data_IF_323753529255
#
_entry.id   IF_323753529255
#
_cell.length_a   1.000
_cell.length_b   1.000
_cell.length_c   1.000
_cell.angle_alpha   90.00
_cell.angle_beta   90.00
_cell.angle_gamma   90.00
#
_symmetry.space_group_name_H-M   'P 1'
#
loop_
_entity.id
_entity.type
_entity.pdbx_description
1 polymer ?
#
# COMPACT_ATOMS: atom_id res chain seq x y z
N UNK A 1 18.08 1.26 7.06
CA UNK A 1 17.50 -0.16 6.52
C UNK A 1 16.21 -0.18 5.84
N UNK A 2 16.40 -0.38 4.13
CA UNK A 2 15.41 -0.33 3.48
C UNK A 2 14.36 -1.35 3.71
N UNK A 3 13.18 -1.04 4.29
CA UNK A 3 11.64 -2.25 4.47
C UNK A 3 11.21 -2.37 2.72
N UNK A 4 11.34 -3.98 2.65
CA UNK A 4 10.81 -4.58 1.34
C UNK A 4 9.87 -5.66 1.87
N UNK A 5 8.61 -5.33 1.48
CA UNK A 5 7.23 -6.04 1.77
C UNK A 5 7.35 -7.61 1.43
N UNK A 6 8.17 -7.55 0.36
CA UNK A 6 8.14 -9.51 -0.30
C UNK A 6 8.84 -10.00 0.50
N UNK A 7 9.72 -9.58 1.18
CA UNK A 7 11.06 -10.31 2.20
C UNK A 7 10.43 -10.15 3.41
N UNK A 8 9.81 -8.96 4.17
CA UNK A 8 9.75 -9.17 5.48
C UNK A 8 8.03 -9.88 5.77
N UNK A 9 7.14 -9.95 4.64
CA UNK A 9 5.59 -9.98 4.77
C UNK A 9 5.34 -11.43 3.71
N UNK A 10 6.07 -11.76 3.85
CA UNK A 10 6.11 -13.41 2.64
C UNK A 10 4.65 -14.17 3.29
N UNK A 11 4.17 -14.07 4.11
CA UNK A 11 3.14 -14.74 4.50
C UNK A 11 1.55 -14.12 3.78
N UNK A 12 1.91 -12.64 3.74
CA UNK A 12 0.79 -11.75 3.33
C UNK A 12 1.06 -11.72 2.13
N UNK A 13 2.12 -11.49 0.98
CA UNK A 13 2.20 -11.30 -0.15
C UNK A 13 2.69 -12.37 -1.26
N UNK A 14 3.53 -13.28 -0.31
CA UNK A 14 3.68 -14.65 -0.97
C UNK A 14 2.82 -15.69 -1.43
N UNK A 15 2.07 -15.73 -2.37
CA UNK A 15 1.08 -16.92 -2.67
C UNK A 15 1.63 -18.22 -2.60
N UNK A 16 0.89 -18.62 -1.95
CA UNK A 16 0.86 -20.21 -1.66
C UNK A 16 0.03 -21.39 -2.40
N UNK A 17 0.19 -22.35 -3.09
CA UNK A 17 -0.57 -23.57 -3.53
C UNK A 17 -1.71 -23.61 -2.55
N UNK A 18 -1.66 -24.18 -1.35
CA UNK A 18 -2.63 -24.19 -0.60
C UNK A 18 -3.20 -23.06 0.38
N UNK A 19 -4.51 -22.74 0.08
CA UNK A 19 -5.42 -22.40 0.74
C UNK A 19 -4.47 -21.94 2.20
N UNK A 20 -4.95 -20.54 2.73
CA UNK A 20 -4.09 -20.44 4.16
C UNK A 20 -5.09 -19.89 5.18
N UNK A 21 -5.22 -19.63 6.28
CA UNK A 21 -6.01 -18.82 7.21
C UNK A 21 -5.13 -17.65 7.97
N UNK A 22 -5.31 -16.64 6.90
CA UNK A 22 -4.04 -15.35 7.31
C UNK A 22 -4.55 -14.19 8.40
N UNK A 23 -3.70 -13.81 9.25
CA UNK A 23 -4.32 -12.54 10.22
C UNK A 23 -3.86 -11.77 9.83
N UNK A 24 -4.08 -10.83 9.16
CA UNK A 24 -3.70 -9.20 8.19
C UNK A 24 -3.88 -8.36 9.84
N UNK A 25 -2.85 -7.33 9.83
CA UNK A 25 -2.87 -6.86 10.90
C UNK A 25 -3.33 -5.10 10.64
N UNK A 26 -3.99 -4.56 11.67
CA UNK A 26 -4.16 -3.16 11.06
C UNK A 26 -3.24 -2.33 10.30
N UNK A 27 -3.10 -1.38 9.48
CA UNK A 27 -2.65 -0.88 8.65
C UNK A 27 -3.20 0.17 7.66
N UNK A 28 -2.11 1.10 7.50
CA UNK A 28 -2.29 2.43 7.04
C UNK A 28 -2.69 2.53 5.56
N UNK A 29 -3.59 3.26 4.63
CA UNK A 29 -3.73 3.28 3.05
C UNK A 29 -3.73 4.08 2.66
N UNK A 30 -3.71 4.78 1.08
CA UNK A 30 -4.17 5.42 0.43
C UNK A 30 -5.17 4.78 0.01
N UNK A 31 -6.69 5.82 -0.07
CA UNK A 31 -7.48 4.89 -0.83
C UNK A 31 -8.30 5.74 -2.02
N UNK A 32 -8.85 5.63 -2.95
CA UNK A 32 -10.22 6.44 -3.41
C UNK A 32 -10.89 5.00 -3.88
N UNK A 33 -12.37 5.49 -3.18
CA UNK A 33 -13.43 4.52 -3.53
C UNK A 33 -13.68 5.34 -4.77
N UNK A 34 -14.31 4.16 -5.20
CA UNK A 34 -15.01 4.28 -6.77
C UNK A 34 -16.12 3.32 -7.00
N UNK A 35 -16.64 3.12 -8.61
CA UNK A 35 -17.28 2.07 -8.97
C UNK A 35 -17.77 2.55 -10.33
N UNK A 36 -17.64 1.20 -11.02
CA UNK A 36 -17.38 1.16 -12.38
C UNK A 36 -16.92 -0.25 -13.12
N UNK A 37 -16.56 -0.16 -14.48
CA UNK A 37 -15.48 -1.35 -14.66
C UNK A 37 -13.75 -1.63 -14.50
N UNK A 38 -13.22 -1.96 -14.23
CA UNK A 38 -11.74 -1.78 -13.88
C UNK A 38 -11.39 -1.77 -15.68
N UNK A 39 -11.23 -1.98 -16.35
CA UNK A 39 -11.11 -1.88 -18.23
C UNK A 39 -11.23 -0.58 -18.04
N UNK A 40 -11.75 0.29 -17.55
CA UNK A 40 -12.10 1.80 -18.24
C UNK A 40 -11.05 2.49 -17.99
N UNK A 41 -11.01 3.61 -18.77
CA UNK A 41 -9.72 4.78 -18.06
C UNK A 41 -9.67 5.20 -17.32
N UNK A 42 -11.42 5.81 -16.69
CA UNK A 42 -11.42 5.92 -14.82
C UNK A 42 -10.42 5.79 -13.78
N UNK A 43 -10.42 3.61 -14.23
CA UNK A 43 -9.80 2.65 -13.32
C UNK A 43 -8.32 3.15 -12.89
N UNK A 44 -8.10 3.39 -14.15
CA UNK A 44 -6.37 3.62 -14.70
C UNK A 44 -5.92 5.02 -13.82
N UNK A 45 -6.54 6.22 -14.52
CA UNK A 45 -6.21 7.43 -13.72
C UNK A 45 -6.65 7.57 -12.26
N UNK A 46 -7.19 6.82 -11.65
CA UNK A 46 -7.19 6.57 -9.98
C UNK A 46 -6.05 5.64 -9.38
N UNK A 47 -5.43 4.89 -10.24
CA UNK A 47 -4.48 4.15 -9.81
C UNK A 47 -3.24 5.18 -9.90
N UNK A 48 -3.24 6.14 -11.31
CA UNK A 48 -2.23 6.85 -11.38
C UNK A 48 -2.35 7.76 -10.39
N UNK A 49 -3.05 8.31 -9.86
CA UNK A 49 -3.52 9.55 -8.70
C UNK A 49 -2.86 8.81 -7.49
N UNK A 50 -3.06 7.50 -7.22
CA UNK A 50 -2.56 6.92 -6.16
C UNK A 50 -0.67 6.55 -6.27
N UNK A 51 -0.01 6.43 -7.10
CA UNK A 51 1.24 6.31 -7.37
C UNK A 51 1.55 7.68 -7.38
N UNK A 52 1.32 8.59 -7.86
CA UNK A 52 1.62 10.08 -7.59
C UNK A 52 1.80 10.53 -6.82
N UNK A 53 1.20 10.10 -5.58
CA UNK A 53 1.58 10.49 -4.08
C UNK A 53 2.06 9.39 -3.66
N UNK A 54 1.74 8.13 -3.70
CA UNK A 54 2.76 7.17 -2.65
C UNK A 54 4.33 7.17 -3.49
N UNK A 55 4.75 7.71 -4.21
CA UNK A 55 5.92 8.01 -4.37
C UNK A 55 7.15 9.33 -3.98
N UNK A 56 6.54 10.17 -4.01
CA UNK A 56 6.93 11.40 -3.43
C UNK A 56 6.34 11.07 -1.33
N UNK A 57 5.30 10.52 -1.19
CA UNK A 57 5.21 9.79 0.63
C UNK A 57 6.34 9.63 0.72
N UNK A 58 7.20 8.22 0.07
CA UNK A 58 8.08 7.08 0.49
C UNK A 58 9.57 8.34 0.14
N UNK A 59 9.53 9.06 -0.34
CA UNK A 59 10.56 10.00 -0.88
C UNK A 59 10.57 11.39 0.51
N UNK A 60 9.63 11.57 1.09
CA UNK A 60 9.91 12.83 2.11
C UNK A 60 9.82 11.80 3.53
N UNK A 61 9.24 10.43 3.78
CA UNK A 61 9.60 9.88 4.53
C UNK A 61 11.27 9.60 5.06
N UNK A 62 11.76 9.20 3.64
CA UNK A 62 13.33 9.12 3.87
C UNK A 62 14.13 10.34 4.07
N UNK A 63 13.46 11.55 3.63
CA UNK A 63 14.64 12.81 3.57
C UNK A 63 13.89 12.78 5.28
N UNK A 64 12.78 12.88 5.65
CA UNK A 64 12.24 12.61 7.10
C UNK A 64 13.51 12.54 7.74
N UNK A 65 13.20 10.67 7.78
CA UNK A 65 14.71 10.19 8.71
C UNK A 65 16.22 10.29 8.27
N UNK A 66 16.09 10.97 7.55
CA UNK A 66 17.51 11.54 7.84
C UNK A 66 17.80 13.04 8.51
N UNK A 67 17.11 13.83 8.59
CA UNK A 67 16.68 15.10 9.58
C UNK A 67 16.44 14.97 10.81
N UNK A 68 15.60 13.60 11.29
CA UNK A 68 15.51 12.81 12.41
C UNK A 68 15.18 11.45 12.58
N UNK A 69 16.45 11.00 12.79
CA UNK A 69 17.34 9.86 13.15
C UNK A 69 16.41 8.91 14.42
N UNK A 70 15.58 9.70 15.34
CA UNK A 70 14.75 9.18 16.07
C UNK A 70 13.21 8.60 15.23
N UNK A 71 12.76 8.81 14.21
CA UNK A 71 12.41 8.30 13.25
C UNK A 71 12.71 6.73 12.39
N UNK A 72 13.80 6.61 12.13
CA UNK A 72 14.05 5.72 11.80
C UNK A 72 14.32 4.57 12.51
N UNK A 73 14.74 4.77 13.97
CA UNK A 73 15.17 4.12 15.27
C UNK A 73 13.14 3.51 15.50
N UNK A 74 12.41 4.45 15.86
CA UNK A 74 11.28 4.08 15.89
C UNK A 74 10.63 3.07 15.30
N UNK A 75 10.56 3.79 13.73
CA UNK A 75 10.20 2.54 12.95
C UNK A 75 10.77 1.30 12.11
N UNK A 76 12.13 1.19 12.65
CA UNK A 76 12.88 0.06 12.35
C UNK A 76 13.55 -0.19 11.32
N UNK A 77 13.22 0.99 10.26
CA UNK A 77 13.89 1.43 8.61
C UNK A 77 13.36 2.67 8.48
N UNK A 78 14.75 3.22 7.38
CA UNK A 78 14.71 4.14 7.07
C UNK A 78 14.11 5.10 5.30
N UNK A 79 13.69 4.11 5.02
CA UNK A 79 13.70 3.74 3.64
C UNK A 79 12.50 2.50 3.32
N UNK A 80 11.51 2.55 2.42
CA UNK A 80 10.44 1.70 2.37
C UNK A 80 10.28 1.28 0.86
N UNK A 81 9.94 0.46 0.28
CA UNK A 81 9.65 -0.24 -1.44
C UNK A 81 7.65 0.50 -1.15
N UNK A 82 7.58 0.88 -2.40
CA UNK A 82 5.58 1.37 -2.44
C UNK A 82 5.41 0.16 -2.77
N UNK A 83 4.12 -0.53 -2.11
CA UNK A 83 3.19 -1.34 -2.02
C UNK A 83 2.73 -1.52 -3.07
N UNK A 84 2.74 -3.29 -3.17
CA UNK A 84 1.88 -3.59 -4.67
C UNK A 84 0.37 -2.87 -5.01
N UNK A 85 -0.90 -2.14 -5.64
CA UNK A 85 -1.96 -1.69 -5.84
C UNK A 85 -2.51 -3.30 -5.12
N UNK A 86 -3.61 -2.59 -4.45
CA UNK A 86 -4.46 -3.70 -3.59
C UNK A 86 -6.08 -3.18 -4.18
N UNK A 87 -7.02 -3.77 -4.27
CA UNK A 87 -8.31 -3.52 -4.14
C UNK A 87 -9.30 -4.00 -3.45
N UNK A 88 -10.20 -3.46 -2.68
CA UNK A 88 -11.50 -4.15 -1.80
C UNK A 88 -12.66 -4.07 -3.33
N UNK A 89 -13.16 -4.59 -3.54
CA UNK A 89 -14.32 -5.46 -4.59
C UNK A 89 -15.49 -5.80 -3.97
N UNK A 90 -16.80 -5.24 -3.96
CA UNK A 90 -18.08 -5.40 -3.74
C UNK A 90 -18.89 -5.21 -4.88
N UNK A 91 -19.96 -6.00 -4.80
CA UNK A 91 -21.36 -5.42 -5.88
C UNK A 91 -22.31 -4.25 -5.07
N UNK A 92 -21.98 -3.93 -4.19
CA UNK A 92 -22.81 -3.13 -3.19
C UNK A 92 -22.00 -1.64 -3.37
N UNK A 93 -22.55 -0.96 -3.88
CA UNK A 93 -22.44 0.52 -4.04
C UNK A 93 -22.20 1.56 -2.80
N UNK A 94 -20.80 1.45 -2.88
CA UNK A 94 -20.52 2.21 -1.49
C UNK A 94 -21.30 3.39 -1.08
N UNK A 95 -21.41 4.56 -2.24
CA UNK A 95 -22.25 5.82 -2.34
C UNK A 95 -23.87 5.37 -1.74
N UNK A 96 -24.11 3.94 -1.36
CA UNK A 96 -25.35 4.46 -1.15
C UNK A 96 -26.06 3.60 0.27
N UNK A 97 -24.77 4.18 1.37
CA UNK A 97 -24.95 4.02 2.55
C UNK A 97 -25.20 4.90 3.66
#
# INVERSE_FOLDING_TARGET
MKYEWRKQEKNAYGAKVNPQILTVPKQNFLMIKGVGNPNQEDFSQRITALYALAYPLKMAFKKNCQSNPELAVASGFDDYTVYPLEGVWSTLNPDKR
#
